data_IF_507768225454
#
_entry.id   IF_507768225454
#
_cell.length_a   1.000
_cell.length_b   1.000
_cell.length_c   1.000
_cell.angle_alpha   90.00
_cell.angle_beta   90.00
_cell.angle_gamma   90.00
#
_symmetry.space_group_name_H-M   'P 1'
#
loop_
_entity.id
_entity.type
_entity.pdbx_description
1 polymer ?
#
# COMPACT_ATOMS: atom_id res chain seq x y z
N UNK A 1 54.94 -50.51 42.68
CA UNK A 1 53.92 -50.19 42.06
C UNK A 1 53.71 -48.69 42.50
N UNK A 2 53.36 -48.11 41.03
CA UNK A 2 53.58 -46.56 41.00
C UNK A 2 52.30 -45.99 40.56
N UNK A 3 52.09 -44.82 41.15
CA UNK A 3 51.45 -43.55 40.73
C UNK A 3 52.03 -42.31 41.16
N UNK A 4 52.35 -41.14 40.60
CA UNK A 4 52.30 -40.33 41.20
C UNK A 4 51.76 -38.70 40.60
N UNK A 5 51.15 -37.68 41.02
CA UNK A 5 50.76 -36.31 40.79
C UNK A 5 50.33 -35.94 39.59
N UNK A 6 49.23 -34.83 39.90
CA UNK A 6 48.67 -33.69 38.85
C UNK A 6 49.61 -32.76 38.83
N UNK A 7 49.65 -32.36 37.27
CA UNK A 7 49.69 -31.23 37.07
C UNK A 7 49.51 -30.75 35.47
N UNK A 8 48.35 -30.04 34.67
CA UNK A 8 48.59 -29.34 33.38
C UNK A 8 48.89 -29.31 32.29
N UNK A 9 48.24 -29.35 31.26
CA UNK A 9 47.99 -28.60 30.23
C UNK A 9 48.21 -29.34 28.33
N UNK A 10 47.07 -28.92 27.51
CA UNK A 10 47.58 -28.59 26.26
C UNK A 10 46.98 -29.81 25.14
N UNK A 11 46.23 -29.89 24.84
CA UNK A 11 46.29 -29.61 22.67
C UNK A 11 45.51 -30.77 22.38
N UNK A 12 44.53 -30.17 21.42
CA UNK A 12 44.65 -30.49 19.59
C UNK A 12 43.05 -31.27 20.09
N UNK A 13 41.90 -30.74 19.00
CA UNK A 13 41.70 -30.92 17.15
C UNK A 13 40.24 -31.15 17.29
N UNK A 14 39.45 -30.22 16.53
CA UNK A 14 39.54 -29.19 15.26
C UNK A 14 38.39 -30.07 14.69
N UNK A 15 37.36 -28.88 14.63
CA UNK A 15 36.46 -29.38 13.10
C UNK A 15 35.49 -28.63 13.31
N UNK A 16 35.62 -27.29 12.32
CA UNK A 16 34.66 -26.34 11.63
C UNK A 16 33.78 -25.55 11.99
N UNK A 17 33.79 -24.37 12.58
CA UNK A 17 32.63 -23.05 11.99
C UNK A 17 33.64 -22.08 11.60
N UNK A 18 33.44 -21.75 10.44
CA UNK A 18 34.36 -20.61 9.47
C UNK A 18 32.58 -19.17 9.99
N UNK A 19 33.35 -17.95 10.73
CA UNK A 19 32.66 -16.71 10.45
C UNK A 19 33.17 -16.06 9.47
N UNK A 20 32.69 -15.70 8.68
CA UNK A 20 32.78 -14.78 7.65
C UNK A 20 33.33 -13.24 8.08
N UNK A 21 34.56 -12.85 7.96
CA UNK A 21 35.30 -12.02 7.89
C UNK A 21 34.90 -10.32 7.98
N UNK A 22 34.95 -9.57 9.00
CA UNK A 22 35.00 -7.81 9.42
C UNK A 22 36.28 -7.55 8.87
N UNK A 23 36.22 -6.63 7.82
CA UNK A 23 37.20 -5.85 7.12
C UNK A 23 36.28 -4.45 6.84
N UNK A 24 36.81 -3.38 7.11
CA UNK A 24 37.68 -2.92 7.60
C UNK A 24 37.33 -1.06 7.68
N UNK A 25 37.72 -0.18 8.39
CA UNK A 25 37.67 1.20 8.47
C UNK A 25 37.98 1.84 7.17
N UNK A 26 36.81 2.64 7.20
CA UNK A 26 37.09 3.83 6.29
C UNK A 26 36.29 5.06 7.20
N UNK A 27 37.39 6.40 7.34
CA UNK A 27 36.90 7.48 8.24
C UNK A 27 35.90 8.52 7.25
N UNK A 28 35.60 9.29 7.82
CA UNK A 28 34.77 10.25 7.79
C UNK A 28 35.81 11.41 6.95
N UNK A 29 35.21 12.20 5.92
CA UNK A 29 35.28 13.38 6.11
C UNK A 29 34.05 14.28 5.11
N UNK A 30 33.49 14.91 6.26
CA UNK A 30 32.74 16.43 5.90
C UNK A 30 31.87 16.46 6.92
N UNK A 31 32.07 16.64 8.17
CA UNK A 31 31.55 17.61 9.26
C UNK A 31 31.73 19.01 9.09
N UNK A 32 30.62 19.88 8.10
CA UNK A 32 30.72 21.42 8.17
C UNK A 32 29.80 21.81 7.14
N UNK A 33 28.42 22.22 7.70
CA UNK A 33 28.10 23.16 8.07
C UNK A 33 26.21 22.98 8.54
N UNK A 34 26.31 23.57 9.53
CA UNK A 34 24.44 24.07 10.18
C UNK A 34 23.77 24.46 9.86
N UNK A 35 22.55 24.20 9.89
CA UNK A 35 20.95 25.60 9.79
C UNK A 35 20.30 25.34 8.53
N UNK A 36 18.93 25.08 9.23
CA UNK A 36 17.82 26.06 9.15
C UNK A 36 17.19 25.73 7.64
N UNK A 37 15.85 25.32 8.12
CA UNK A 37 14.70 25.67 7.79
C UNK A 37 14.22 26.64 6.67
N UNK A 38 12.71 26.07 5.68
CA UNK A 38 12.14 26.88 5.08
C UNK A 38 11.51 26.09 4.30
N UNK A 39 10.33 25.92 4.71
CA UNK A 39 8.89 25.91 3.38
C UNK A 39 8.51 26.24 2.27
N UNK A 40 8.76 25.94 0.97
CA UNK A 40 9.01 26.35 -0.53
C UNK A 40 7.01 26.08 -0.92
N UNK A 41 6.38 27.01 -0.59
CA UNK A 41 5.01 26.64 -1.26
C UNK A 41 5.40 27.15 -2.90
N UNK A 42 4.64 26.33 -3.92
CA UNK A 42 4.75 26.60 -5.41
C UNK A 42 4.34 27.73 -5.40
N UNK A 43 4.93 28.74 -6.55
CA UNK A 43 4.93 29.75 -7.39
C UNK A 43 4.32 29.06 -8.81
N UNK A 44 3.22 29.61 -8.41
CA UNK A 44 2.36 30.21 -10.39
C UNK A 44 3.06 30.95 -10.99
N UNK A 45 3.31 30.33 -12.58
CA UNK A 45 3.79 31.16 -13.50
C UNK A 45 3.17 32.60 -13.79
N UNK A 46 3.40 33.29 -13.55
CA UNK A 46 2.90 34.61 -14.43
C UNK A 46 3.34 35.44 -16.13
N UNK A 47 2.99 35.06 -17.28
CA UNK A 47 3.77 35.30 -18.33
C UNK A 47 3.02 36.34 -18.63
N UNK A 48 3.83 37.88 -18.65
CA UNK A 48 4.15 38.97 -19.42
C UNK A 48 2.99 39.12 -20.14
N UNK A 49 3.03 40.97 -20.75
CA UNK A 49 2.92 40.95 -22.08
C UNK A 49 2.20 42.11 -22.41
N UNK A 50 2.22 43.54 -21.79
CA UNK A 50 1.42 44.91 -22.06
C UNK A 50 2.56 45.71 -22.49
N UNK A 51 3.02 46.11 -23.97
CA UNK A 51 4.08 47.43 -24.20
C UNK A 51 3.39 48.62 -23.70
N UNK A 52 4.58 49.77 -22.87
CA UNK A 52 4.45 51.10 -23.22
C UNK A 52 5.13 51.47 -23.92
N UNK A 53 4.56 52.74 -25.11
CA UNK A 53 5.72 53.37 -26.31
C UNK A 53 6.03 54.77 -24.99
N UNK A 54 7.45 54.96 -24.78
CA UNK A 54 7.98 55.79 -24.86
C UNK A 54 7.84 57.45 -25.66
N UNK A 55 8.10 58.14 -24.66
CA UNK A 55 8.01 59.41 -25.52
C UNK A 55 8.81 60.18 -24.84
N UNK A 56 9.81 60.81 -25.79
CA UNK A 56 11.11 61.34 -25.62
C UNK A 56 10.78 62.85 -25.49
N UNK A 57 10.51 63.49 -24.65
CA UNK A 57 11.11 65.07 -24.65
C UNK A 57 12.05 65.81 -25.17
N UNK A 58 11.91 66.52 -26.16
CA UNK A 58 12.84 67.67 -26.41
C UNK A 58 11.97 68.76 -27.76
N UNK A 59 12.56 69.88 -27.30
CA UNK A 59 12.31 71.15 -27.30
C UNK A 59 11.37 71.93 -27.93
N UNK A 60 11.50 73.48 -28.61
CA UNK A 60 11.00 74.33 -28.26
C UNK A 60 10.58 75.59 -29.00
N UNK A 61 10.21 76.77 -28.70
CA UNK A 61 9.77 77.41 -29.02
C UNK A 61 8.50 78.03 -30.03
N UNK A 62 7.71 79.32 -29.13
CA UNK A 62 6.76 79.98 -29.36
C UNK A 62 6.02 80.50 -30.74
N UNK A 63 4.94 81.50 -31.23
CA UNK A 63 3.48 81.86 -30.31
C UNK A 63 2.56 81.88 -31.25
N UNK A 64 1.33 82.32 -30.71
CA UNK A 64 0.23 82.91 -31.36
C UNK A 64 -1.33 82.25 -30.58
N UNK A 65 -2.15 83.95 -30.08
CA UNK A 65 -3.09 83.78 -30.18
C UNK A 65 -4.58 83.09 -29.96
N UNK A 66 -5.53 82.95 -28.93
CA UNK A 66 -6.23 83.72 -28.82
C UNK A 66 -7.73 82.42 -29.07
N UNK A 67 -8.55 81.77 -28.28
CA UNK A 67 -9.66 81.71 -28.19
C UNK A 67 -10.56 80.05 -28.35
N UNK A 68 -10.04 79.45 -27.78
CA UNK A 68 -10.44 78.42 -27.43
C UNK A 68 -10.37 77.38 -25.94
N UNK A 69 -10.61 78.25 -25.06
CA UNK A 69 -10.62 77.61 -23.30
C UNK A 69 -12.07 77.13 -22.87
N UNK A 70 -13.26 77.27 -24.06
CA UNK A 70 -14.63 77.30 -23.78
C UNK A 70 -14.85 75.66 -24.28
N UNK A 71 -14.43 75.47 -24.97
CA UNK A 71 -15.01 73.91 -26.14
C UNK A 71 -14.02 72.92 -25.49
N UNK A 72 -12.27 73.59 -25.13
CA UNK A 72 -11.71 71.90 -24.96
C UNK A 72 -11.74 71.26 -23.52
N UNK A 73 -12.73 71.54 -22.53
CA UNK A 73 -13.22 70.45 -21.55
C UNK A 73 -14.30 69.91 -21.94
N UNK A 74 -15.36 70.09 -22.54
CA UNK A 74 -16.42 69.37 -23.24
C UNK A 74 -15.88 68.28 -24.23
N UNK A 75 -15.21 68.79 -25.37
CA UNK A 75 -14.53 67.30 -26.26
C UNK A 75 -13.73 66.63 -25.35
N UNK A 76 -12.88 67.17 -24.40
CA UNK A 76 -12.10 66.02 -23.63
C UNK A 76 -13.22 65.20 -22.98
N UNK A 77 -14.38 65.59 -22.41
CA UNK A 77 -15.09 65.00 -21.68
C UNK A 77 -15.50 64.13 -22.44
N UNK A 78 -16.72 64.37 -23.73
CA UNK A 78 -17.23 63.73 -25.24
C UNK A 78 -16.19 62.56 -25.28
N UNK A 79 -14.87 62.88 -25.36
CA UNK A 79 -13.50 61.36 -25.98
C UNK A 79 -13.63 60.71 -24.75
N UNK A 80 -13.47 61.07 -23.53
CA UNK A 80 -13.43 59.74 -22.05
C UNK A 80 -15.18 59.52 -22.39
N UNK A 81 -16.14 59.65 -22.41
CA UNK A 81 -17.67 59.08 -22.80
C UNK A 81 -17.68 58.22 -23.28
N UNK A 82 -17.06 58.07 -25.10
CA UNK A 82 -16.93 57.64 -26.03
C UNK A 82 -15.94 56.28 -25.62
N UNK A 83 -14.36 56.31 -25.05
CA UNK A 83 -13.68 55.65 -24.78
C UNK A 83 -14.76 55.04 -23.57
N UNK A 84 -15.14 55.22 -22.63
CA UNK A 84 -15.59 54.30 -21.60
C UNK A 84 -16.90 53.48 -22.31
N UNK A 85 -17.51 54.35 -23.20
CA UNK A 85 -18.51 53.35 -23.73
C UNK A 85 -18.28 52.08 -24.76
N UNK A 86 -16.93 52.17 -25.11
CA UNK A 86 -16.23 51.07 -26.19
C UNK A 86 -15.39 49.89 -25.14
N UNK A 87 -14.86 50.82 -23.92
CA UNK A 87 -14.82 49.69 -22.75
C UNK A 87 -15.59 49.24 -21.92
N UNK A 88 -16.54 49.58 -21.79
CA UNK A 88 -17.96 49.12 -21.58
C UNK A 88 -18.37 47.86 -22.17
N UNK A 89 -18.77 48.05 -23.88
CA UNK A 89 -18.77 46.92 -24.76
C UNK A 89 -17.79 45.79 -24.54
N UNK A 90 -16.53 46.12 -24.80
CA UNK A 90 -15.52 45.07 -25.02
C UNK A 90 -15.18 44.31 -23.60
N UNK A 91 -15.84 44.90 -22.54
CA UNK A 91 -16.04 44.00 -21.11
C UNK A 91 -17.00 43.65 -21.25
N UNK A 92 -18.36 43.84 -21.80
CA UNK A 92 -19.56 42.94 -21.89
C UNK A 92 -19.21 41.70 -22.72
N UNK A 93 -18.54 42.28 -23.74
CA UNK A 93 -18.17 40.86 -25.09
C UNK A 93 -17.14 40.02 -23.78
N UNK A 94 -16.37 39.90 -23.69
CA UNK A 94 -15.30 39.31 -22.33
C UNK A 94 -16.14 38.61 -21.69
N UNK A 95 -16.97 39.02 -20.69
CA UNK A 95 -17.95 38.55 -19.41
C UNK A 95 -19.04 37.52 -20.31
N UNK A 96 -19.48 37.99 -21.53
CA UNK A 96 -19.93 37.06 -22.23
C UNK A 96 -19.64 35.79 -23.13
N UNK A 97 -18.42 35.73 -23.28
CA UNK A 97 -17.28 34.98 -24.09
C UNK A 97 -17.07 33.93 -22.91
N UNK A 98 -16.43 34.63 -21.57
CA UNK A 98 -16.26 33.66 -20.82
C UNK A 98 -17.81 32.79 -20.13
N UNK A 99 -18.86 33.68 -19.89
CA UNK A 99 -19.58 32.53 -19.68
C UNK A 99 -19.91 31.70 -20.40
N UNK A 100 -19.88 31.78 -21.81
CA UNK A 100 -20.11 30.64 -22.62
C UNK A 100 -19.34 29.70 -22.49
N UNK A 101 -17.89 29.86 -22.04
CA UNK A 101 -16.68 29.02 -21.79
C UNK A 101 -17.15 28.31 -20.70
N UNK A 102 -17.86 28.76 -19.51
CA UNK A 102 -18.28 28.15 -18.05
C UNK A 102 -18.95 27.12 -18.40
N UNK A 103 -20.38 27.34 -19.46
CA UNK A 103 -21.34 26.68 -19.88
C UNK A 103 -21.16 25.45 -20.89
N UNK A 104 -19.50 25.75 -21.57
CA UNK A 104 -19.30 24.74 -22.37
C UNK A 104 -18.67 23.81 -21.02
N UNK A 105 -17.97 24.32 -20.44
CA UNK A 105 -16.56 23.59 -19.29
C UNK A 105 -17.86 22.69 -18.45
N UNK A 106 -19.06 23.51 -17.97
CA UNK A 106 -20.19 22.67 -17.47
C UNK A 106 -21.01 21.55 -17.76
N UNK A 107 -20.75 21.81 -18.97
CA UNK A 107 -21.39 20.66 -20.13
C UNK A 107 -20.89 19.46 -20.28
N UNK A 108 -19.47 19.85 -20.68
CA UNK A 108 -18.46 18.38 -20.69
C UNK A 108 -17.80 17.71 -18.75
N UNK A 109 -18.11 18.71 -17.85
CA UNK A 109 -18.28 17.71 -17.01
C UNK A 109 -19.28 16.94 -16.42
N UNK A 110 -20.41 17.20 -16.96
CA UNK A 110 -21.66 16.75 -16.64
C UNK A 110 -21.47 15.26 -17.65
N UNK A 111 -21.08 15.69 -18.90
CA UNK A 111 -21.11 14.19 -20.00
C UNK A 111 -19.93 13.40 -19.13
N UNK A 112 -18.76 14.02 -18.28
CA UNK A 112 -17.60 13.08 -18.29
C UNK A 112 -18.38 12.34 -16.70
N UNK A 113 -19.15 12.98 -15.91
CA UNK A 113 -19.51 12.61 -14.92
C UNK A 113 -20.53 11.53 -14.83
N UNK A 114 -21.59 11.69 -16.05
CA UNK A 114 -21.97 10.25 -16.93
C UNK A 114 -21.29 9.45 -17.14
N UNK A 115 -20.38 9.45 -17.96
CA UNK A 115 -19.24 8.47 -18.98
C UNK A 115 -18.75 7.87 -17.12
N UNK A 116 -18.54 8.63 -16.68
CA UNK A 116 -18.15 7.88 -15.43
C UNK A 116 -18.64 7.01 -14.45
N UNK A 117 -20.58 7.44 -14.05
CA UNK A 117 -21.57 6.64 -13.61
C UNK A 117 -21.37 5.83 -14.18
N UNK A 118 -21.38 5.45 -15.56
CA UNK A 118 -21.54 4.34 -16.89
C UNK A 118 -19.95 3.32 -16.57
N UNK A 119 -18.81 3.91 -16.60
CA UNK A 119 -17.53 2.87 -16.54
C UNK A 119 -18.27 2.39 -14.82
N UNK A 120 -18.39 2.86 -13.76
CA UNK A 120 -18.81 2.41 -12.64
C UNK A 120 -19.69 1.46 -12.37
N UNK A 121 -21.00 1.43 -13.34
CA UNK A 121 -22.16 0.64 -13.59
C UNK A 121 -21.43 -0.32 -14.35
N UNK A 122 -20.56 -0.62 -15.44
CA UNK A 122 -20.03 -1.69 -15.99
C UNK A 122 -19.13 -2.23 -15.17
N UNK A 123 -18.26 -1.32 -14.54
CA UNK A 123 -17.74 -2.10 -13.31
C UNK A 123 -18.72 -2.90 -11.74
N UNK A 124 -19.55 -2.04 -11.95
CA UNK A 124 -20.64 -2.69 -11.03
C UNK A 124 -21.30 -4.65 -11.09
N UNK A 125 -21.65 -3.92 -12.47
CA UNK A 125 -21.93 -5.46 -13.41
C UNK A 125 -21.26 -6.65 -13.44
N UNK A 126 -19.99 -6.22 -12.77
CA UNK A 126 -18.42 -7.33 -12.82
C UNK A 126 -18.46 -7.81 -11.74
N UNK A 127 -18.88 -6.49 -10.93
CA UNK A 127 -17.89 -6.56 -9.01
C UNK A 127 -18.94 -6.18 -8.03
N UNK A 128 -20.01 -6.31 -8.19
CA UNK A 128 -21.25 -5.99 -7.58
C UNK A 128 -22.35 -7.30 -7.39
N UNK A 129 -21.89 -8.32 -8.19
CA UNK A 129 -22.58 -9.57 -7.04
C UNK A 129 -22.08 -10.16 -5.33
N UNK A 130 -21.75 -9.45 -4.69
CA UNK A 130 -20.73 -9.59 -3.75
C UNK A 130 -21.03 -8.97 -2.27
N UNK A 131 -21.94 -7.82 -1.88
CA UNK A 131 -22.29 -7.07 -1.24
C UNK A 131 -23.86 -6.57 -1.49
N UNK A 132 -24.59 -7.61 -1.11
CA UNK A 132 -25.56 -8.03 -0.38
C UNK A 132 -26.46 -8.73 -0.86
N UNK A 133 -26.89 -9.49 0.57
CA UNK A 133 -28.23 -10.12 0.81
C UNK A 133 -28.22 -11.60 0.60
N UNK A 134 -28.16 -12.32 1.79
CA UNK A 134 -28.17 -14.13 1.79
C UNK A 134 -29.65 -14.11 1.31
N UNK A 135 -29.95 -15.01 0.48
CA UNK A 135 -30.64 -16.04 -0.15
C UNK A 135 -31.54 -16.23 -1.23
N UNK A 136 -31.23 -17.66 -1.65
CA UNK A 136 -32.41 -18.56 -2.86
C UNK A 136 -31.81 -17.98 -3.84
N UNK A 137 -30.99 -19.19 -5.19
CA UNK A 137 -31.61 -19.86 -6.07
C UNK A 137 -32.01 -19.03 -7.42
N UNK A 138 -30.74 -19.74 -8.35
CA UNK A 138 -31.43 -20.41 -9.71
C UNK A 138 -29.95 -19.97 -10.53
N UNK A 139 -29.45 -20.88 -11.25
CA UNK A 139 -29.04 -20.79 -12.52
C UNK A 139 -29.23 -19.90 -13.85
N UNK A 140 -28.76 -19.10 -14.33
CA UNK A 140 -28.61 -18.88 -15.89
C UNK A 140 -27.56 -18.68 -16.21
N UNK A 141 -26.80 -19.37 -17.35
CA UNK A 141 -25.92 -19.27 -18.54
C UNK A 141 -26.31 -18.07 -19.40
N UNK A 142 -25.58 -17.19 -19.85
CA UNK A 142 -25.75 -16.45 -20.86
C UNK A 142 -24.10 -16.09 -21.48
N UNK A 143 -23.83 -16.40 -22.54
CA UNK A 143 -22.20 -15.63 -22.76
C UNK A 143 -22.46 -14.56 -23.38
N UNK A 144 -21.07 -14.13 -23.54
CA UNK A 144 -20.61 -12.69 -24.35
C UNK A 144 -20.49 -11.61 -23.35
N UNK A 145 -19.35 -10.94 -23.73
CA UNK A 145 -18.35 -10.35 -24.42
C UNK A 145 -17.02 -10.52 -24.30
N UNK A 146 -16.06 -10.56 -24.57
CA UNK A 146 -14.67 -11.78 -24.44
C UNK A 146 -13.85 -9.85 -24.64
N UNK A 147 -13.68 -9.06 -23.45
CA UNK A 147 -12.75 -8.70 -23.36
C UNK A 147 -11.85 -9.50 -22.75
N UNK A 148 -10.72 -10.24 -23.37
CA UNK A 148 -9.32 -10.34 -22.14
C UNK A 148 -9.34 -9.74 -21.22
N UNK A 149 -9.56 -10.22 -20.03
CA UNK A 149 -9.07 -9.13 -19.01
C UNK A 149 -7.45 -9.31 -19.01
N UNK A 150 -6.52 -8.26 -18.50
CA UNK A 150 -5.40 -8.66 -18.97
C UNK A 150 -4.95 -9.76 -17.90
N UNK A 151 -4.48 -10.65 -18.39
CA UNK A 151 -3.40 -11.65 -18.03
C UNK A 151 -3.46 -11.85 -16.35
N UNK A 152 -2.97 -10.67 -15.52
CA UNK A 152 -2.94 -10.46 -14.45
C UNK A 152 -3.77 -10.00 -14.18
N UNK A 153 -4.77 -9.43 -14.55
CA UNK A 153 -6.74 -8.96 -13.52
C UNK A 153 -7.14 -10.48 -13.76
N UNK A 154 -7.29 -11.43 -14.14
CA UNK A 154 -7.78 -12.58 -14.21
C UNK A 154 -7.39 -13.40 -13.05
N UNK A 155 -5.72 -13.14 -12.98
CA UNK A 155 -4.87 -13.65 -11.33
C UNK A 155 -5.75 -13.24 -10.27
N UNK A 156 -5.61 -11.90 -10.26
CA UNK A 156 -6.21 -11.19 -8.77
C UNK A 156 -7.57 -11.98 -8.68
N UNK A 157 -8.63 -11.35 -9.62
CA UNK A 157 -9.92 -11.93 -9.71
C UNK A 157 -9.92 -13.44 -8.77
N UNK A 158 -8.95 -14.14 -9.53
CA UNK A 158 -9.60 -15.81 -9.02
C UNK A 158 -8.75 -15.95 -7.83
N UNK A 159 -7.66 -14.96 -6.83
CA UNK A 159 -7.48 -15.00 -5.85
C UNK A 159 -8.45 -14.45 -4.92
N UNK A 160 -9.10 -13.42 -5.65
CA UNK A 160 -9.90 -12.83 -4.73
C UNK A 160 -11.33 -13.92 -4.39
N UNK A 161 -12.10 -14.60 -5.22
CA UNK A 161 -13.03 -15.09 -5.25
C UNK A 161 -12.41 -16.64 -4.28
N UNK A 162 -11.10 -17.21 -4.25
CA UNK A 162 -10.70 -18.36 -3.42
C UNK A 162 -10.26 -17.80 -2.07
N UNK A 163 -9.71 -16.36 -1.95
CA UNK A 163 -9.88 -15.82 -0.44
C UNK A 163 -11.41 -15.77 0.27
N UNK A 164 -12.10 -15.51 -0.92
CA UNK A 164 -13.81 -15.38 0.05
C UNK A 164 -14.38 -16.55 0.67
N UNK A 165 -13.46 -17.98 -0.26
CA UNK A 165 -13.98 -19.18 0.18
C UNK A 165 -12.96 -19.62 1.23
N UNK A 166 -11.80 -19.19 1.38
CA UNK A 166 -10.84 -19.75 2.33
C UNK A 166 -11.41 -19.31 3.27
N UNK A 167 -12.20 -17.65 3.65
CA UNK A 167 -12.31 -17.31 4.87
C UNK A 167 -13.53 -18.00 5.49
N UNK A 168 -14.37 -17.75 4.51
CA UNK A 168 -15.64 -19.07 5.08
C UNK A 168 -15.26 -19.93 5.53
N UNK A 169 -14.20 -21.10 4.92
CA UNK A 169 -13.71 -22.36 5.64
C UNK A 169 -13.03 -21.94 6.88
N UNK A 170 -12.45 -21.00 6.84
CA UNK A 170 -11.91 -20.53 8.18
C UNK A 170 -12.68 -20.22 9.49
N UNK A 171 -14.00 -19.75 8.79
CA UNK A 171 -14.69 -19.81 9.93
C UNK A 171 -15.58 -20.91 10.25
N UNK A 172 -15.55 -22.00 9.08
CA UNK A 172 -16.07 -23.40 9.36
C UNK A 172 -15.31 -24.08 10.33
N UNK A 173 -14.07 -24.00 9.80
CA UNK A 173 -13.05 -25.01 10.85
C UNK A 173 -13.14 -24.08 12.07
N UNK A 174 -12.97 -22.90 12.69
CA UNK A 174 -13.35 -22.07 13.90
C UNK A 174 -14.17 -23.18 14.49
N UNK A 175 -15.19 -23.13 13.80
CA UNK A 175 -16.38 -24.12 14.46
C UNK A 175 -16.47 -25.25 15.29
N UNK A 176 -15.65 -26.26 14.01
CA UNK A 176 -14.88 -27.35 14.40
C UNK A 176 -14.13 -27.46 15.81
N UNK A 177 -13.32 -26.31 15.61
CA UNK A 177 -12.16 -26.65 16.63
C UNK A 177 -12.41 -26.15 17.92
N UNK A 178 -13.73 -25.26 18.29
CA UNK A 178 -14.17 -24.86 19.51
C UNK A 178 -14.90 -25.65 19.40
N UNK A 179 -15.90 -26.63 18.63
CA UNK A 179 -16.84 -28.08 19.84
C UNK A 179 -15.99 -28.47 19.89
N UNK A 180 -14.50 -28.96 19.17
CA UNK A 180 -13.77 -30.41 19.78
C UNK A 180 -13.19 -30.20 21.02
N UNK A 181 -12.88 -29.02 21.11
CA UNK A 181 -12.40 -28.33 22.36
C UNK A 181 -13.14 -28.50 23.48
N UNK A 182 -14.42 -27.88 23.32
CA UNK A 182 -15.38 -28.01 24.30
C UNK A 182 -15.90 -29.27 24.98
N UNK A 183 -16.33 -30.18 23.60
CA UNK A 183 -16.79 -31.82 24.06
C UNK A 183 -15.60 -32.71 24.40
N UNK A 184 -14.24 -32.37 24.81
CA UNK A 184 -13.11 -32.83 25.01
C UNK A 184 -13.06 -33.96 23.93
N UNK A 185 -12.78 -34.36 22.81
CA UNK A 185 -12.64 -35.31 21.51
C UNK A 185 -11.41 -35.25 21.85
N UNK A 186 -10.88 -36.69 21.37
CA UNK A 186 -9.97 -37.37 21.46
C UNK A 186 -8.76 -37.10 21.13
N UNK A 187 -7.60 -37.07 21.47
CA UNK A 187 -6.66 -36.88 20.72
C UNK A 187 -5.84 -36.67 19.02
N UNK A 188 -6.33 -38.39 18.92
CA UNK A 188 -6.27 -38.58 17.58
C UNK A 188 -7.10 -37.34 16.44
N UNK A 189 -8.24 -37.39 17.17
CA UNK A 189 -9.33 -36.80 16.13
C UNK A 189 -9.28 -34.82 16.24
N UNK A 190 -8.38 -34.48 17.33
CA UNK A 190 -7.47 -33.15 17.88
C UNK A 190 -6.51 -32.92 16.91
N UNK A 191 -6.21 -33.87 16.35
CA UNK A 191 -4.52 -33.82 15.47
C UNK A 191 -5.18 -33.81 13.76
N UNK A 192 -6.32 -34.56 13.62
CA UNK A 192 -6.62 -34.63 12.53
C UNK A 192 -6.67 -32.94 11.72
N UNK A 193 -7.56 -32.32 13.12
CA UNK A 193 -8.27 -30.64 13.14
C UNK A 193 -7.03 -29.68 13.18
N UNK A 194 -5.92 -30.55 13.68
CA UNK A 194 -4.72 -29.01 13.73
C UNK A 194 -4.23 -29.38 12.25
N UNK A 195 -4.12 -30.50 12.07
CA UNK A 195 -3.29 -30.75 10.62
C UNK A 195 -4.03 -30.02 9.59
N UNK A 196 -5.07 -30.26 9.59
CA UNK A 196 -6.18 -29.59 8.37
C UNK A 196 -6.01 -27.84 9.15
N UNK A 197 -5.96 -27.46 9.61
CA UNK A 197 -5.45 -25.91 10.49
C UNK A 197 -4.62 -25.28 9.78
N UNK A 198 -3.42 -26.42 9.71
CA UNK A 198 -2.11 -26.30 9.60
C UNK A 198 -2.01 -25.95 7.58
N UNK A 199 -2.94 -26.97 7.42
CA UNK A 199 -2.68 -27.43 5.85
C UNK A 199 -3.75 -25.85 5.25
N UNK A 200 -4.60 -25.22 5.82
CA UNK A 200 -5.43 -24.06 5.36
C UNK A 200 -4.72 -23.30 5.09
N UNK A 201 -3.97 -22.51 6.19
CA UNK A 201 -2.75 -21.49 6.41
C UNK A 201 -1.97 -21.61 5.30
N UNK A 202 -1.35 -22.86 5.09
CA UNK A 202 -0.52 -23.18 4.12
C UNK A 202 -1.05 -22.76 2.69
N UNK A 203 -2.15 -23.39 2.22
CA UNK A 203 -3.28 -23.14 1.43
C UNK A 203 -3.76 -21.16 0.77
N UNK A 204 -3.86 -21.08 1.88
CA UNK A 204 -3.50 -18.93 1.75
C UNK A 204 -2.16 -19.08 1.17
N UNK A 205 -1.22 -19.32 1.77
CA UNK A 205 0.47 -18.51 1.34
C UNK A 205 0.26 -19.59 -0.48
N UNK A 206 0.62 -20.36 -0.65
CA UNK A 206 0.19 -20.66 -2.09
C UNK A 206 -0.79 -20.01 -2.80
N UNK A 207 -1.72 -19.52 -2.34
CA UNK A 207 -2.78 -18.90 -3.27
C UNK A 207 -2.04 -17.61 -3.35
N UNK A 208 -1.61 -16.92 -2.35
CA UNK A 208 -0.83 -15.83 -1.81
C UNK A 208 0.43 -15.42 -3.13
N UNK A 209 1.13 -16.61 -3.16
CA UNK A 209 2.08 -16.56 -4.11
C UNK A 209 1.58 -16.98 -5.59
N UNK A 210 0.75 -17.34 -6.17
CA UNK A 210 -0.24 -17.20 -7.44
C UNK A 210 -0.38 -15.67 -7.59
N UNK A 211 -0.95 -15.34 -6.54
CA UNK A 211 -1.30 -13.30 -6.66
C UNK A 211 -0.62 -12.40 -6.96
N UNK A 212 1.12 -13.20 -6.39
CA UNK A 212 2.22 -12.18 -6.16
C UNK A 212 2.88 -11.93 -7.66
N UNK A 213 2.61 -13.05 -8.42
CA UNK A 213 3.34 -12.89 -9.71
C UNK A 213 2.00 -13.02 -10.92
N UNK A 214 1.22 -12.15 -10.18
CA UNK A 214 0.33 -11.30 -10.66
C UNK A 214 -0.27 -9.62 -11.08
N UNK A 215 -0.17 -9.61 -9.59
CA UNK A 215 0.24 -8.25 -9.14
C UNK A 215 0.76 -8.16 -7.57
N UNK A 216 1.86 -8.19 -7.51
CA UNK A 216 2.80 -8.27 -5.96
C UNK A 216 2.38 -6.73 -5.27
N UNK A 217 2.22 -5.66 -5.76
CA UNK A 217 1.76 -4.52 -5.56
C UNK A 217 -0.08 -4.34 -4.61
N UNK A 218 -0.88 -5.12 -5.28
CA UNK A 218 -1.87 -5.95 -4.52
C UNK A 218 -2.17 -6.51 -3.48
N UNK A 219 -0.93 -7.40 -2.96
CA UNK A 219 -0.64 -7.79 -1.54
C UNK A 219 -0.23 -6.66 -0.55
N UNK A 220 0.89 -6.15 -1.29
CA UNK A 220 1.45 -5.07 -0.68
C UNK A 220 0.42 -4.24 -0.25
N UNK A 221 -0.11 -3.62 -0.81
CA UNK A 221 -1.04 -2.40 -0.37
C UNK A 221 -2.35 -2.97 0.64
N UNK A 222 -2.22 -4.88 0.83
CA UNK A 222 -3.49 -5.44 1.49
C UNK A 222 -4.92 -5.11 1.25
N UNK A 223 -4.96 -4.44 -0.16
CA UNK A 223 -6.22 -4.38 -0.65
C UNK A 223 -7.13 -5.40 -0.49
N UNK A 224 -6.64 -7.08 -0.35
CA UNK A 224 -7.35 -8.14 -0.32
C UNK A 224 -7.93 -8.24 1.05
N UNK A 225 -7.47 -7.44 2.35
CA UNK A 225 -7.76 -7.47 3.53
C UNK A 225 -8.97 -6.33 3.66
N UNK A 226 -9.74 -6.59 5.51
CA UNK A 226 -10.18 -5.20 5.57
C UNK A 226 -9.87 -4.09 6.00
N UNK A 227 -9.93 -2.91 6.01
CA UNK A 227 -9.29 -1.78 6.48
C UNK A 227 -8.66 -2.41 8.00
N UNK A 228 -9.32 -2.68 8.54
CA UNK A 228 -8.78 -2.81 10.05
C UNK A 228 -7.79 -4.09 10.35
N UNK A 229 -7.77 -5.10 9.14
CA UNK A 229 -6.75 -5.63 8.97
C UNK A 229 -5.27 -5.49 8.57
N UNK A 230 -5.62 -4.52 7.51
CA UNK A 230 -3.91 -3.24 6.89
C UNK A 230 -3.69 -2.79 7.75
N UNK A 231 -4.08 -2.58 8.61
CA UNK A 231 -3.26 -1.82 10.27
C UNK A 231 -2.26 -2.43 10.74
N UNK A 232 -2.10 -4.01 10.57
CA UNK A 232 -1.75 -5.54 11.69
C UNK A 232 -0.65 -5.53 10.20
N UNK A 233 -0.80 -5.12 8.94
CA UNK A 233 -0.11 -5.49 7.77
C UNK A 233 1.73 -5.05 7.41
N UNK A 234 2.47 -6.52 7.34
CA UNK A 234 4.08 -6.27 7.09
C UNK A 234 3.89 -7.52 5.99
N UNK A 235 4.70 -6.82 4.81
CA UNK A 235 5.46 -7.94 4.05
C UNK A 235 4.41 -8.84 3.66
N UNK A 236 2.51 -8.20 2.90
CA UNK A 236 1.71 -8.66 2.84
C UNK A 236 0.96 -9.71 3.41
N UNK A 237 1.33 -9.74 4.76
CA UNK A 237 0.43 -10.47 5.44
C UNK A 237 0.83 -9.57 7.00
N UNK A 238 0.54 -10.70 8.42
CA UNK A 238 0.66 -10.78 9.46
C UNK A 238 2.49 -10.97 10.17
N UNK A 239 2.79 -9.94 11.03
CA UNK A 239 4.18 -10.55 11.74
C UNK A 239 4.06 -11.59 12.37
N UNK A 240 4.54 -13.08 12.68
CA UNK A 240 4.86 -14.06 13.13
C UNK A 240 5.21 -13.73 14.80
N UNK A 241 6.25 -12.62 14.94
CA UNK A 241 6.83 -12.61 16.31
C UNK A 241 5.22 -11.52 17.47
N UNK A 242 4.54 -10.83 16.50
CA UNK A 242 3.73 -10.35 17.00
C UNK A 242 2.16 -10.99 17.39
N UNK A 243 2.33 -12.05 16.40
CA UNK A 243 0.97 -13.29 16.18
C UNK A 243 0.74 -13.57 17.71
N UNK A 244 2.68 -14.23 17.40
CA UNK A 244 2.89 -15.25 18.43
C UNK A 244 2.85 -14.51 20.11
N UNK A 245 3.08 -13.13 20.55
CA UNK A 245 2.49 -12.18 21.36
C UNK A 245 1.66 -12.47 21.77
N UNK A 246 0.76 -12.55 20.95
CA UNK A 246 -1.13 -11.91 20.68
C UNK A 246 -1.95 -13.55 21.25
N UNK A 247 -0.90 -14.76 20.59
CA UNK A 247 -0.98 -15.70 20.79
C UNK A 247 -1.03 -16.80 22.53
N UNK A 248 0.37 -16.23 22.85
CA UNK A 248 1.03 -16.51 24.04
C UNK A 248 -0.18 -17.12 25.12
N UNK A 249 -1.05 -16.01 25.53
CA UNK A 249 -1.97 -15.96 26.76
C UNK A 249 -2.92 -16.95 26.57
N UNK A 250 -3.51 -17.34 25.32
CA UNK A 250 -4.49 -18.10 24.75
C UNK A 250 -4.28 -19.50 24.60
N UNK A 251 -2.55 -20.18 25.18
CA UNK A 251 -2.23 -21.49 25.19
C UNK A 251 -1.66 -21.63 26.40
N UNK A 252 -2.16 -21.41 27.45
CA UNK A 252 -1.79 -21.54 28.62
C UNK A 252 -2.89 -22.76 29.21
N UNK A 253 -2.64 -23.65 30.36
CA UNK A 253 -1.27 -23.95 30.84
C UNK A 253 0.01 -23.99 29.88
N UNK A 254 1.11 -23.55 29.95
CA UNK A 254 2.47 -24.15 29.57
C UNK A 254 3.06 -24.41 30.11
N UNK A 255 4.36 -25.67 29.53
CA UNK A 255 5.55 -25.87 30.82
C UNK A 255 6.89 -24.83 30.73
N UNK A 256 7.47 -24.76 31.23
CA UNK A 256 9.00 -23.62 31.38
C UNK A 256 9.29 -24.05 29.97
N UNK A 257 9.42 -25.32 29.94
CA UNK A 257 10.36 -25.78 28.35
C UNK A 257 9.96 -25.18 27.48
N UNK A 258 8.06 -25.64 27.08
CA UNK A 258 7.69 -24.82 26.25
C UNK A 258 7.65 -23.12 25.87
N UNK A 259 7.42 -22.48 26.99
CA UNK A 259 7.27 -21.60 27.34
C UNK A 259 8.48 -20.83 26.32
N UNK A 260 9.80 -21.17 26.86
CA UNK A 260 10.96 -20.93 26.66
C UNK A 260 11.61 -21.39 25.54
N UNK A 261 10.69 -22.36 24.77
CA UNK A 261 10.60 -22.37 23.44
C UNK A 261 9.95 -21.56 22.70
N UNK A 262 9.04 -21.15 22.65
CA UNK A 262 8.13 -20.33 22.04
C UNK A 262 8.75 -18.70 22.25
N UNK A 263 9.07 -18.28 23.24
CA UNK A 263 9.64 -17.13 23.64
C UNK A 263 11.35 -17.26 22.44
N UNK A 264 12.11 -18.09 22.37
CA UNK A 264 13.30 -18.39 21.37
C UNK A 264 12.19 -18.19 19.55
N UNK A 265 11.93 -19.15 19.54
CA UNK A 265 10.53 -19.03 18.56
C UNK A 265 10.30 -17.61 18.28
N UNK A 266 10.01 -16.92 18.78
CA UNK A 266 9.38 -15.30 18.74
C UNK A 266 10.59 -14.60 18.73
N UNK A 267 11.49 -14.88 19.16
CA UNK A 267 12.98 -13.83 19.01
C UNK A 267 13.29 -14.34 17.65
N UNK A 268 13.87 -15.82 16.65
CA UNK A 268 14.27 -15.81 15.94
C UNK A 268 13.60 -15.14 14.74
N UNK A 269 11.93 -15.49 15.07
CA UNK A 269 10.88 -14.90 13.78
C UNK A 269 10.96 -13.47 13.37
N UNK A 270 11.46 -12.66 15.03
CA UNK A 270 11.72 -11.19 14.96
C UNK A 270 13.20 -11.11 13.94
N UNK A 271 13.88 -11.56 14.43
CA UNK A 271 15.07 -11.23 13.49
C UNK A 271 15.31 -11.61 12.45
N UNK A 272 14.25 -12.38 11.72
CA UNK A 272 13.95 -12.84 10.43
C UNK A 272 13.37 -11.70 9.76
N UNK A 273 12.39 -11.16 10.39
CA UNK A 273 11.53 -10.32 10.04
C UNK A 273 12.08 -8.77 9.73
N UNK A 274 12.94 -8.87 10.42
CA UNK A 274 13.84 -7.37 10.46
C UNK A 274 14.58 -7.70 9.72
N UNK A 275 15.67 -8.46 9.06
CA UNK A 275 16.40 -9.07 7.76
C UNK A 275 15.39 -8.65 6.85
N UNK A 276 14.00 -9.04 6.30
CA UNK A 276 13.77 -8.88 5.47
C UNK A 276 13.38 -7.52 5.18
N UNK A 277 12.66 -7.39 6.05
CA UNK A 277 12.63 -5.37 6.46
C UNK A 277 13.54 -4.36 5.77
N UNK A 278 14.42 -4.64 6.13
CA UNK A 278 16.10 -4.17 6.03
C UNK A 278 16.28 -4.27 4.51
N UNK A 279 15.78 -5.73 4.08
CA UNK A 279 15.81 -5.73 2.52
C UNK A 279 15.25 -5.42 1.58
N UNK A 280 14.09 -5.09 1.87
CA UNK A 280 13.19 -4.10 1.30
C UNK A 280 13.68 -2.63 0.99
N UNK A 281 13.71 -2.26 2.44
CA UNK A 281 14.28 -0.87 2.86
C UNK A 281 15.21 -0.59 1.50
N UNK A 282 16.28 -1.39 1.29
CA UNK A 282 17.25 -1.21 1.09
C UNK A 282 17.10 -1.34 -0.96
N UNK A 283 16.22 -2.40 -1.17
CA UNK A 283 15.54 -2.54 -2.59
C UNK A 283 15.01 -1.28 -2.96
N UNK A 284 14.12 -0.79 -1.53
CA UNK A 284 13.54 1.14 -2.49
C UNK A 284 13.98 1.65 -2.79
N UNK A 285 15.34 2.02 -1.66
CA UNK A 285 16.77 3.18 -1.79
C UNK A 285 17.33 2.62 -3.24
N UNK A 286 17.44 1.58 -3.80
CA UNK A 286 18.40 1.07 -4.95
C UNK A 286 17.03 1.81 -6.37
N UNK A 287 16.22 1.42 -5.83
CA UNK A 287 15.05 1.85 -7.29
C UNK A 287 14.99 2.96 -7.50
N UNK A 288 14.68 4.12 -5.95
CA UNK A 288 14.81 5.70 -6.23
C UNK A 288 16.19 6.26 -6.24
N UNK A 289 17.40 5.50 -6.28
CA UNK A 289 18.66 5.77 -7.31
C UNK A 289 18.75 5.59 -8.38
N UNK A 290 18.46 4.42 -8.97
CA UNK A 290 18.34 4.22 -10.37
C UNK A 290 17.70 5.18 -10.88
N UNK A 291 16.03 5.08 -10.52
CA UNK A 291 15.17 6.16 -11.03
C UNK A 291 15.86 7.83 -11.08
N UNK A 292 16.66 8.56 -10.21
CA UNK A 292 17.08 9.60 -10.15
C UNK A 292 18.05 9.85 -10.94
N UNK A 293 19.03 8.73 -11.26
CA UNK A 293 20.13 8.81 -12.08
C UNK A 293 20.02 8.48 -13.46
N UNK A 294 19.01 8.17 -14.20
CA UNK A 294 18.50 7.61 -15.31
C UNK A 294 17.46 9.33 -15.79
N UNK A 295 17.33 9.93 -15.15
CA UNK A 295 16.53 11.15 -15.71
C UNK A 295 17.36 11.87 -16.46
N UNK A 296 18.55 12.15 -16.46
CA UNK A 296 19.85 13.25 -17.68
C UNK A 296 19.89 12.51 -18.74
N UNK A 297 19.64 11.43 -19.38
CA UNK A 297 19.59 10.65 -20.65
C UNK A 297 18.21 10.41 -21.23
N UNK A 298 17.91 11.12 -22.32
CA UNK A 298 16.69 11.39 -23.34
C UNK A 298 17.18 9.76 -23.74
N UNK A 299 16.78 8.70 -23.56
CA UNK A 299 16.86 7.65 -24.82
C UNK A 299 17.17 6.25 -23.87
N UNK A 300 16.78 6.61 -22.23
CA UNK A 300 16.75 5.01 -21.74
C UNK A 300 15.58 4.19 -20.72
N UNK A 301 14.57 4.52 -21.77
CA UNK A 301 13.35 3.89 -21.35
C UNK A 301 13.33 2.05 -21.21
N UNK A 302 14.34 2.04 -21.93
CA UNK A 302 14.37 -0.18 -21.70
C UNK A 302 15.41 -0.10 -20.74
N UNK A 303 16.17 0.46 -20.37
CA UNK A 303 17.21 -0.05 -18.96
C UNK A 303 16.28 0.63 -17.35
N UNK A 304 15.47 2.00 -17.91
CA UNK A 304 14.09 1.74 -17.05
C UNK A 304 12.98 1.01 -16.76
N UNK A 305 12.55 0.50 -17.68
CA UNK A 305 11.47 -1.15 -17.80
C UNK A 305 11.95 -2.29 -17.24
N UNK A 306 13.45 -2.28 -17.30
CA UNK A 306 14.04 -3.31 -17.03
C UNK A 306 14.46 -3.75 -15.61
N UNK A 307 15.11 -2.73 -14.84
CA UNK A 307 15.53 -2.27 -13.23
C UNK A 307 13.82 -2.43 -12.80
N UNK A 308 12.81 -1.85 -13.21
CA UNK A 308 11.50 -1.92 -12.67
C UNK A 308 10.67 -3.34 -12.78
N UNK A 309 11.22 -3.87 -13.87
CA UNK A 309 10.49 -5.61 -13.81
C UNK A 309 11.40 -6.57 -12.76
N UNK A 310 12.98 -6.17 -12.45
CA UNK A 310 13.53 -7.13 -11.51
C UNK A 310 13.36 -6.33 -10.08
N UNK A 311 13.19 -5.08 -9.51
CA UNK A 311 12.06 -4.70 -8.76
C UNK A 311 11.01 -6.00 -8.27
N UNK A 312 10.11 -5.69 -9.64
CA UNK A 312 8.90 -6.60 -8.73
C UNK A 312 8.77 -8.06 -8.69
N UNK A 313 10.16 -8.48 -9.65
CA UNK A 313 10.35 -10.06 -9.15
C UNK A 313 11.20 -10.23 -8.31
N UNK A 314 11.68 -9.15 -7.21
CA UNK A 314 12.27 -8.92 -6.03
C UNK A 314 11.27 -8.95 -4.64
N UNK A 315 10.48 -7.74 -5.04
CA UNK A 315 9.56 -8.11 -4.36
C UNK A 315 8.52 -9.26 -4.19
N UNK A 316 8.40 -9.78 -5.16
CA UNK A 316 7.37 -11.27 -5.27
C UNK A 316 8.37 -12.12 -4.60
N UNK A 317 9.39 -11.84 -4.74
CA UNK A 317 10.78 -13.02 -3.64
C UNK A 317 10.35 -12.51 -2.39
N UNK A 318 10.32 -11.42 -1.67
CA UNK A 318 10.30 -10.77 -0.54
C UNK A 318 9.01 -11.04 0.38
N UNK A 319 7.61 -11.09 -0.94
CA UNK A 319 6.15 -11.68 0.10
C UNK A 319 6.38 -13.09 -0.42
N UNK A 320 6.99 -14.00 -0.74
CA UNK A 320 6.94 -15.10 -0.73
C UNK A 320 8.23 -15.75 0.47
N UNK A 321 9.55 -14.74 1.11
CA UNK A 321 9.80 -15.40 1.81
C UNK A 321 9.41 -14.83 3.29
N UNK A 322 8.49 -13.87 3.28
CA UNK A 322 7.65 -13.23 4.13
C UNK A 322 6.29 -14.38 4.81
N UNK A 323 5.32 -15.10 3.64
CA UNK A 323 4.66 -16.20 3.76
C UNK A 323 5.33 -16.94 3.79
N UNK A 324 6.84 -17.95 3.55
CA UNK A 324 7.88 -18.68 3.89
C UNK A 324 7.65 -18.79 5.38
N UNK A 325 8.58 -17.28 6.30
CA UNK A 325 8.52 -17.54 7.51
C UNK A 325 7.49 -17.75 8.37
N UNK A 326 6.04 -16.98 8.07
CA UNK A 326 4.96 -17.33 8.53
C UNK A 326 4.36 -18.99 8.16
N UNK A 327 4.85 -19.21 7.74
CA UNK A 327 4.18 -21.00 7.73
C UNK A 327 5.27 -21.73 8.23
N UNK A 328 7.10 -21.37 8.17
CA UNK A 328 7.75 -21.91 9.56
C UNK A 328 7.53 -21.99 10.44
N UNK A 329 7.14 -20.72 11.29
CA UNK A 329 6.46 -20.17 12.66
C UNK A 329 5.32 -20.86 13.17
N UNK A 330 4.57 -20.85 11.87
CA UNK A 330 2.77 -21.97 12.92
C UNK A 330 3.32 -23.40 12.53
N UNK A 331 3.94 -23.73 11.85
CA UNK A 331 4.81 -25.09 11.89
C UNK A 331 5.52 -25.19 13.37
N UNK A 332 6.48 -24.78 13.54
CA UNK A 332 7.84 -25.16 14.53
C UNK A 332 6.66 -24.49 15.99
N UNK A 333 5.86 -23.74 16.07
CA UNK A 333 5.09 -23.32 17.12
C UNK A 333 3.98 -24.67 17.38
N UNK A 334 3.15 -25.47 16.37
CA UNK A 334 2.94 -26.75 16.07
C UNK A 334 3.44 -27.41 17.02
N UNK A 335 4.77 -27.98 16.60
CA UNK A 335 5.51 -28.71 17.21
C UNK A 335 6.07 -28.72 18.75
N UNK A 336 6.22 -27.33 19.25
CA UNK A 336 6.62 -27.16 20.34
C UNK A 336 5.51 -27.59 21.63
N UNK A 337 3.96 -27.34 21.10
CA UNK A 337 2.85 -27.45 21.71
C UNK A 337 2.64 -29.12 21.92
N UNK A 338 1.67 -29.20 23.07
CA UNK A 338 0.30 -30.33 22.94
C UNK A 338 -0.48 -30.24 21.53
N UNK A 339 -0.62 -31.46 21.26
CA UNK A 339 -1.73 -31.08 20.46
C UNK A 339 -2.71 -30.42 20.87
N UNK A 340 -3.69 -30.47 21.82
CA UNK A 340 -4.86 -29.42 22.73
C UNK A 340 -4.36 -28.38 22.64
N UNK A 341 -3.30 -27.68 22.84
CA UNK A 341 -2.70 -26.35 22.76
C UNK A 341 -2.41 -26.12 21.64
N UNK A 342 -2.05 -27.09 20.58
CA UNK A 342 -2.21 -25.83 19.18
C UNK A 342 -3.51 -26.12 18.45
N UNK A 343 -4.52 -27.00 18.93
CA UNK A 343 -5.85 -26.54 18.58
C UNK A 343 -6.37 -25.23 19.19
N UNK A 344 -5.46 -24.85 20.34
CA UNK A 344 -6.50 -23.99 21.22
C UNK A 344 -5.85 -22.55 20.48
N UNK A 345 -4.41 -22.58 20.10
CA UNK A 345 -3.26 -21.71 19.22
C UNK A 345 -4.57 -21.41 18.07
N UNK A 346 -4.49 -22.43 17.10
CA UNK A 346 -5.48 -22.29 15.81
C UNK A 346 -6.71 -21.34 15.71
N UNK A 347 -7.68 -22.17 16.86
CA UNK A 347 -8.95 -21.50 16.90
C UNK A 347 -8.71 -19.66 17.76
N UNK A 348 -7.49 -19.36 18.57
CA UNK A 348 -7.20 -18.27 19.26
C UNK A 348 -6.83 -17.35 17.77
N UNK A 349 -6.13 -17.62 17.21
CA UNK A 349 -5.44 -17.23 15.54
C UNK A 349 -6.61 -17.01 14.96
N UNK A 350 -7.96 -17.72 14.75
CA UNK A 350 -8.78 -17.69 13.53
C UNK A 350 -9.90 -16.54 14.28
N UNK A 351 -9.82 -16.60 15.06
CA UNK A 351 -10.76 -15.82 16.21
C UNK A 351 -9.89 -14.30 15.94
N UNK A 352 -8.97 -14.16 16.52
CA UNK A 352 -8.20 -12.82 16.12
C UNK A 352 -8.72 -12.03 15.09
N UNK A 353 -8.06 -12.83 13.68
CA UNK A 353 -8.33 -12.01 12.56
C UNK A 353 -10.05 -12.11 12.53
N UNK A 354 -11.19 -13.44 12.77
CA UNK A 354 -12.52 -12.65 12.56
C UNK A 354 -12.73 -11.70 13.38
N UNK A 355 -12.51 -11.32 14.51
CA UNK A 355 -12.48 -9.90 15.12
C UNK A 355 -12.62 -8.86 14.64
N UNK A 356 -10.91 -9.03 14.18
CA UNK A 356 -10.74 -7.71 13.18
C UNK A 356 -11.31 -7.39 12.10
N UNK A 357 -11.72 -8.51 11.00
CA UNK A 357 -12.67 -8.15 9.83
C UNK A 357 -14.44 -7.89 11.00
N UNK A 358 -15.04 -8.70 11.73
CA UNK A 358 -15.92 -7.69 12.59
C UNK A 358 -16.08 -6.89 13.17
N UNK A 359 -14.46 -5.89 13.38
CA UNK A 359 -14.58 -4.53 13.62
C UNK A 359 -14.82 -3.46 12.40
N UNK A 360 -13.82 -3.92 11.51
CA UNK A 360 -14.19 -2.95 10.47
C UNK A 360 -15.55 -3.27 9.32
N UNK A 361 -16.15 -4.42 9.16
CA UNK A 361 -17.74 -4.50 9.01
C UNK A 361 -18.31 -3.44 10.13
N UNK A 362 -18.21 -3.35 11.34
CA UNK A 362 -19.13 -2.34 12.38
C UNK A 362 -18.62 -1.12 12.07
N UNK A 363 -17.58 -0.86 11.64
CA UNK A 363 -17.04 0.65 11.10
C UNK A 363 -17.55 0.79 10.30
N UNK A 364 -17.59 0.40 8.78
CA UNK A 364 -18.35 0.42 7.74
C UNK A 364 -19.93 0.70 7.88
N UNK A 365 -20.68 -0.24 9.00
CA UNK A 365 -21.94 0.11 9.29
C UNK A 365 -22.52 1.41 9.78
N UNK A 366 -21.77 2.19 10.63
CA UNK A 366 -21.76 3.38 11.24
C UNK A 366 -22.47 4.44 10.52
N UNK A 367 -23.57 5.08 11.39
CA UNK A 367 -24.45 6.07 10.82
C UNK A 367 -23.63 7.53 10.42
N UNK A 368 -23.40 7.42 9.30
CA UNK A 368 -23.02 9.10 8.89
C UNK A 368 -24.35 10.15 9.14
N UNK A 369 -23.44 11.00 10.14
CA UNK A 369 -24.61 12.20 10.40
C UNK A 369 -24.42 12.94 9.19
N UNK A 370 -25.49 13.77 9.20
CA UNK A 370 -25.64 14.16 7.46
C UNK A 370 -25.23 15.76 7.77
N UNK A 371 -24.47 15.90 7.12
CA UNK A 371 -23.37 17.17 6.67
C UNK A 371 -24.01 18.40 6.63
#
# INVERSE_FOLDING_TARGET
MSSPSTQFATSRRMGVYEPLHQIGMWEDPLKGLTSQNGIAAATIVEVDGLDKPDYTSNESVEPSKNDQEASMPNEKVQRRLAQNREAARKSRLRKKAYVQQLETSRLKLTQLEQEFQRARQQGLFIGSSALDSCHMGSSASVNSVQHNPLPNLAGIAAFEMKYGHWVEEQHRQNGELRNALQVHVMDIELRILVDHGLKHYSDLFNMKADAAKADVFYLMSGMWRTSTERFFLWIGGFRPSELLYVLLPQLEPLTDQQLLEVCNLRLSSQQAEDALTQGIDKLQQSLAQSVATDSVSVGNYGSQMAAAVEMLEALESFVNQADHLRRQTLQQMSRILTTRQAARGLLALGEYFHRLRALSSLWAARPREPA
#
